data_IF_430631572410
#
_entry.id   IF_430631572410
#
_cell.length_a   1.000
_cell.length_b   1.000
_cell.length_c   1.000
_cell.angle_alpha   90.00
_cell.angle_beta   90.00
_cell.angle_gamma   90.00
#
_symmetry.space_group_name_H-M   'P 1'
#
loop_
_entity.id
_entity.type
_entity.pdbx_description
1 polymer ?
#
# COMPACT_ATOMS: atom_id res chain seq x y z
N UNK A 1 14.60 21.71 5.54
CA UNK A 1 13.11 20.18 6.09
C UNK A 1 14.27 19.71 6.95
N UNK A 2 14.28 19.10 8.27
CA UNK A 2 15.05 18.64 9.36
C UNK A 2 15.06 17.30 8.63
N UNK A 3 16.37 16.86 9.10
CA UNK A 3 16.69 15.19 8.64
C UNK A 3 15.83 14.52 9.71
N UNK A 4 14.73 13.86 9.39
CA UNK A 4 14.05 13.09 9.86
C UNK A 4 14.68 11.74 10.45
N UNK A 5 15.46 11.56 11.52
CA UNK A 5 16.36 10.50 12.18
C UNK A 5 15.46 9.68 11.79
N UNK A 6 16.37 8.26 10.80
CA UNK A 6 15.29 7.06 10.59
C UNK A 6 14.41 6.56 11.76
N UNK A 7 15.88 6.37 12.52
CA UNK A 7 15.44 5.87 14.20
C UNK A 7 14.26 5.80 14.43
N UNK A 8 14.13 7.24 14.57
CA UNK A 8 12.63 7.51 15.04
C UNK A 8 11.45 7.33 14.19
N UNK A 9 11.92 7.05 12.87
CA UNK A 9 10.73 6.78 11.90
C UNK A 9 9.98 5.64 11.93
N UNK A 10 11.16 4.62 11.97
CA UNK A 10 11.08 3.24 12.09
C UNK A 10 10.63 2.49 13.33
N UNK A 11 10.99 3.32 14.60
CA UNK A 11 10.11 3.33 15.82
C UNK A 11 8.68 3.67 15.80
N UNK A 12 8.51 4.95 15.03
CA UNK A 12 6.73 5.14 14.67
C UNK A 12 6.05 3.89 13.84
N UNK A 13 7.25 3.44 12.38
CA UNK A 13 6.03 2.65 11.72
C UNK A 13 5.65 1.63 12.95
N UNK A 14 7.17 1.03 13.93
CA UNK A 14 6.64 -0.28 14.04
C UNK A 14 5.20 -0.30 15.69
N UNK A 15 5.24 0.47 16.24
CA UNK A 15 4.56 0.96 17.11
C UNK A 15 3.05 1.17 16.51
N UNK A 16 2.58 2.13 15.44
CA UNK A 16 1.88 1.67 14.55
C UNK A 16 1.15 0.37 14.22
N UNK A 17 2.23 -0.36 13.90
CA UNK A 17 2.52 -1.66 13.03
C UNK A 17 1.87 -2.83 14.26
N UNK A 18 2.40 -2.75 15.67
CA UNK A 18 1.77 -3.56 16.50
C UNK A 18 0.52 -3.20 17.18
N UNK A 19 0.03 -1.86 17.44
CA UNK A 19 -1.10 -1.63 17.38
C UNK A 19 -2.29 -2.05 16.54
N UNK A 20 -1.85 -2.37 15.26
CA UNK A 20 -3.40 -2.75 14.21
C UNK A 20 -2.65 -4.41 14.46
N UNK A 21 -1.91 -4.72 14.71
CA UNK A 21 -1.75 -6.58 14.86
C UNK A 21 -2.70 -7.18 16.06
N UNK A 22 -3.07 -6.03 17.14
CA UNK A 22 -4.04 -6.21 18.19
C UNK A 22 -5.73 -6.17 18.37
N UNK A 23 -5.85 -6.25 16.71
CA UNK A 23 -6.68 -6.54 16.11
C UNK A 23 -7.15 -7.61 15.70
N UNK A 24 -6.15 -8.26 15.08
CA UNK A 24 -6.63 -9.89 14.17
C UNK A 24 -7.08 -10.89 15.59
N UNK A 25 -8.07 -11.55 15.03
CA UNK A 25 -8.62 -12.98 15.82
C UNK A 25 -7.99 -14.15 15.60
N UNK A 26 -7.92 -14.81 15.86
CA UNK A 26 -8.07 -16.49 15.66
C UNK A 26 -8.92 -17.41 14.56
N UNK A 27 -8.51 -17.39 13.50
CA UNK A 27 -9.51 -17.98 12.25
C UNK A 27 -9.76 -16.64 11.49
N UNK A 28 -8.95 -15.51 11.87
CA UNK A 28 -8.89 -14.13 10.79
C UNK A 28 -8.10 -15.25 9.26
N UNK A 29 -8.56 -14.72 8.03
CA UNK A 29 -7.84 -14.62 6.92
C UNK A 29 -7.18 -12.58 6.97
N UNK A 30 -6.04 -13.02 7.10
CA UNK A 30 -5.53 -11.64 7.10
C UNK A 30 -4.55 -10.97 5.75
N UNK A 31 -5.24 -10.09 5.17
CA UNK A 31 -4.20 -9.07 4.14
C UNK A 31 -2.59 -8.63 4.66
N UNK A 32 -1.93 -9.28 3.91
CA UNK A 32 -0.79 -8.48 4.38
C UNK A 32 0.17 -7.72 3.00
N UNK A 33 -0.25 -6.76 3.74
CA UNK A 33 0.28 -5.42 2.82
C UNK A 33 1.99 -5.57 2.61
N UNK A 34 2.54 -4.58 1.67
CA UNK A 34 4.14 -4.42 1.34
C UNK A 34 4.95 -3.20 1.56
N UNK A 35 6.04 -3.44 2.34
CA UNK A 35 7.18 -2.25 2.54
C UNK A 35 7.63 -2.05 4.02
N UNK A 36 8.07 -1.34 4.33
CA UNK A 36 8.80 -1.70 5.60
C UNK A 36 7.83 -1.28 6.62
N UNK A 37 7.05 -0.31 6.87
CA UNK A 37 5.93 -0.40 7.78
C UNK A 37 4.98 -1.88 8.55
N UNK A 38 5.10 -2.16 7.32
CA UNK A 38 3.98 -3.49 7.11
C UNK A 38 4.81 -4.73 7.31
N UNK A 39 6.19 -4.90 7.49
CA UNK A 39 7.28 -5.27 7.57
C UNK A 39 7.03 -5.75 9.35
N UNK A 40 6.98 -4.44 10.15
CA UNK A 40 6.80 -4.75 11.43
C UNK A 40 5.51 -5.62 11.82
N UNK A 41 4.57 -5.35 11.27
CA UNK A 41 2.86 -5.83 11.46
C UNK A 41 3.26 -7.62 10.95
N UNK A 42 3.78 -8.08 10.07
CA UNK A 42 4.28 -9.42 9.66
C UNK A 42 5.16 -9.94 10.50
N UNK A 43 6.45 -9.26 11.06
CA UNK A 43 7.24 -9.79 12.66
C UNK A 43 6.26 -10.03 13.47
N UNK A 44 5.40 -9.11 13.61
CA UNK A 44 4.47 -9.00 15.09
C UNK A 44 3.42 -10.06 14.75
N UNK A 45 2.59 -10.43 13.83
CA UNK A 45 2.21 -11.94 13.80
C UNK A 45 2.56 -12.98 14.03
N UNK A 46 3.61 -13.13 13.19
CA UNK A 46 4.99 -14.50 13.53
C UNK A 46 4.99 -14.75 14.81
N UNK A 47 5.24 -13.79 15.42
CA UNK A 47 5.57 -14.00 16.82
C UNK A 47 4.20 -14.24 18.01
N UNK A 48 3.63 -13.82 17.37
CA UNK A 48 1.93 -14.26 17.82
C UNK A 48 1.25 -15.97 16.82
N UNK A 49 1.83 -15.90 16.42
CA UNK A 49 1.53 -17.37 15.49
C UNK A 49 2.43 -18.43 16.45
N UNK A 50 3.13 -17.64 16.74
CA UNK A 50 4.39 -18.88 17.13
C UNK A 50 4.00 -19.39 18.93
N UNK A 51 3.62 -18.08 19.46
CA UNK A 51 2.50 -18.41 21.04
C UNK A 51 1.26 -18.73 20.25
N UNK A 52 0.56 -19.73 19.23
CA UNK A 52 -0.73 -19.78 19.33
C UNK A 52 -1.57 -19.36 18.83
N UNK A 53 -1.45 -17.94 17.95
CA UNK A 53 -2.31 -17.62 16.86
C UNK A 53 -2.68 -18.35 16.19
N UNK A 54 -3.81 -18.79 15.17
CA UNK A 54 -4.51 -19.45 14.45
C UNK A 54 -4.82 -18.51 13.05
N UNK A 55 -4.14 -18.18 12.39
CA UNK A 55 -4.93 -17.38 10.92
C UNK A 55 -4.07 -18.14 9.59
N UNK A 56 -4.92 -18.11 8.99
CA UNK A 56 -4.26 -17.51 7.26
C UNK A 56 -4.18 -15.86 6.34
N UNK A 57 -2.95 -16.61 5.89
CA UNK A 57 -2.76 -14.90 4.99
C UNK A 57 -2.40 -15.25 3.86
N UNK A 58 -2.89 -13.51 2.77
CA UNK A 58 -2.84 -13.74 1.23
C UNK A 58 -1.65 -12.29 1.47
N UNK A 59 -0.70 -12.61 0.85
CA UNK A 59 0.05 -10.99 0.32
C UNK A 59 -0.27 -10.13 -0.80
N UNK A 60 -0.09 -9.16 -0.43
CA UNK A 60 0.21 -8.39 -1.56
C UNK A 60 1.96 -8.18 -2.29
N UNK A 61 2.13 -8.95 -2.72
CA UNK A 61 3.90 -8.97 -2.68
C UNK A 61 4.16 -10.21 -2.79
N UNK A 62 5.58 -10.91 -3.48
CA UNK A 62 6.08 -12.56 -2.45
C UNK A 62 6.93 -11.94 -2.58
N UNK A 63 7.61 -11.10 -2.08
CA UNK A 63 8.86 -10.40 -1.18
C UNK A 63 7.41 -10.33 -0.09
N UNK A 64 6.52 -10.10 0.45
CA UNK A 64 6.19 -10.30 1.87
C UNK A 64 5.42 -11.39 1.90
N UNK A 65 4.94 -12.51 0.88
CA UNK A 65 4.74 -13.90 0.48
C UNK A 65 6.00 -14.61 1.63
N UNK A 66 7.53 -14.69 1.34
CA UNK A 66 8.12 -15.30 1.70
C UNK A 66 8.87 -14.67 3.32
N UNK A 67 8.37 -13.39 3.64
CA UNK A 67 8.66 -12.71 4.62
C UNK A 67 7.32 -13.51 5.71
N UNK A 68 6.25 -13.51 4.98
CA UNK A 68 5.69 -14.20 6.13
C UNK A 68 5.69 -16.17 6.29
N UNK A 69 5.90 -16.91 5.15
CA UNK A 69 6.42 -18.00 5.62
C UNK A 69 7.67 -17.79 6.13
N UNK A 70 8.66 -17.20 6.11
CA UNK A 70 10.02 -17.29 7.42
C UNK A 70 9.68 -17.46 8.52
N UNK A 71 8.00 -16.72 9.16
CA UNK A 71 7.68 -16.84 10.12
C UNK A 71 6.99 -18.02 10.62
N UNK A 72 6.41 -18.90 9.82
CA UNK A 72 5.36 -20.03 9.93
C UNK A 72 4.41 -19.20 9.81
N UNK A 73 3.74 -17.89 9.07
CA UNK A 73 2.34 -18.24 9.04
C UNK A 73 2.00 -18.87 7.46
N UNK A 74 0.60 -19.17 7.74
CA UNK A 74 0.14 -20.24 6.82
C UNK A 74 -0.63 -18.86 5.93
N UNK A 75 0.52 -19.12 4.05
CA UNK A 75 -0.19 -18.54 3.18
C UNK A 75 -1.52 -19.24 2.44
N UNK A 76 -2.08 -18.44 2.39
CA UNK A 76 -3.53 -18.99 1.24
C UNK A 76 -2.76 -18.08 -0.65
N UNK A 77 -3.04 -18.75 -1.57
CA UNK A 77 -3.22 -17.76 -2.43
C UNK A 77 -4.50 -17.03 -3.50
N UNK A 78 -3.92 -15.84 -2.92
CA UNK A 78 -4.71 -14.79 -3.34
C UNK A 78 -6.00 -15.04 -4.45
N UNK A 79 -5.28 -15.31 -5.59
CA UNK A 79 -6.20 -16.15 -6.39
C UNK A 79 -7.60 -17.29 -6.35
N UNK A 80 -7.62 -17.95 -4.94
CA UNK A 80 -8.76 -18.54 -4.43
C UNK A 80 -9.85 -17.94 -3.51
N UNK A 81 -9.16 -16.75 -3.17
CA UNK A 81 -10.46 -15.89 -1.81
C UNK A 81 -10.84 -15.35 -2.52
N UNK A 82 -12.62 -14.91 -2.28
CA UNK A 82 -13.37 -14.66 -1.91
C UNK A 82 -13.47 -12.98 -0.72
N UNK A 83 -12.81 -13.55 0.50
CA UNK A 83 -13.20 -12.41 0.74
C UNK A 83 -11.85 -12.68 2.13
N UNK A 84 -11.17 -11.51 2.37
CA UNK A 84 -10.45 -11.15 3.74
C UNK A 84 -10.83 -10.16 4.93
N UNK A 85 -10.69 -11.13 5.97
CA UNK A 85 -11.12 -10.22 7.61
C UNK A 85 -10.74 -9.06 7.38
N UNK A 86 -9.56 -9.36 7.74
CA UNK A 86 -8.78 -7.96 7.94
C UNK A 86 -7.55 -7.85 7.32
N UNK A 87 -7.26 -6.42 6.12
CA UNK A 87 -5.72 -6.47 6.00
C UNK A 87 -5.14 -5.35 6.63
N UNK A 88 -3.47 -5.25 7.26
CA UNK A 88 -2.63 -4.00 7.44
C UNK A 88 -1.77 -4.31 6.38
N UNK A 89 -1.60 -3.08 5.98
CA UNK A 89 -0.76 -2.13 4.85
C UNK A 89 -0.13 -0.72 5.27
N UNK A 90 0.76 -0.24 4.68
CA UNK A 90 1.37 0.87 4.79
C UNK A 90 0.65 2.10 3.64
N UNK A 91 1.16 3.39 3.93
CA UNK A 91 1.09 4.27 2.66
C UNK A 91 2.35 4.94 2.56
N UNK A 92 1.60 5.84 1.25
CA UNK A 92 3.21 6.51 1.04
C UNK A 92 2.30 8.26 1.29
N UNK A 93 0.83 8.71 1.22
CA UNK A 93 0.61 9.68 2.00
C UNK A 93 -1.39 9.45 2.11
N UNK A 94 -1.36 9.77 3.17
CA UNK A 94 -3.20 9.85 3.68
C UNK A 94 -3.15 11.07 3.89
N UNK A 95 -4.08 11.50 3.85
CA UNK A 95 -5.25 12.43 4.19
C UNK A 95 -6.71 12.23 5.23
N UNK A 96 -7.31 13.06 6.03
CA UNK A 96 -7.75 12.93 7.02
C UNK A 96 -9.44 11.91 6.33
N UNK A 97 -9.44 12.38 5.11
CA UNK A 97 -10.65 11.80 4.76
C UNK A 97 -10.12 10.40 4.15
N UNK A 98 -9.30 9.42 4.74
CA UNK A 98 -8.59 8.38 4.52
C UNK A 98 -8.70 8.25 2.95
N UNK A 99 -8.43 9.04 1.84
CA UNK A 99 -7.67 8.75 0.62
C UNK A 99 -5.73 8.45 1.11
N UNK A 100 -5.49 7.71 -0.03
CA UNK A 100 -4.28 7.26 0.42
C UNK A 100 -3.99 7.86 -1.14
N UNK A 101 -2.31 7.70 -1.16
CA UNK A 101 -1.17 7.40 -2.35
C UNK A 101 -0.30 6.48 -1.86
N UNK A 102 -0.41 4.91 -2.55
CA UNK A 102 0.11 3.77 -2.37
C UNK A 102 1.11 3.00 -3.88
N UNK A 103 2.24 2.51 -3.45
CA UNK A 103 2.47 1.89 -4.79
C UNK A 103 4.07 2.23 -4.79
N UNK A 104 4.87 3.10 -3.72
CA UNK A 104 5.81 3.26 -3.95
C UNK A 104 7.03 2.13 -3.99
N UNK A 105 6.17 1.27 -3.13
CA UNK A 105 7.41 -0.38 -3.16
C UNK A 105 6.62 -1.31 -4.28
N UNK A 106 6.06 -0.59 -5.50
CA UNK A 106 5.47 -1.74 -6.87
C UNK A 106 5.13 -2.74 -6.63
N UNK A 107 3.63 -2.58 -5.64
CA UNK A 107 3.18 -3.83 -5.37
C UNK A 107 1.39 -3.42 -5.22
N UNK A 108 1.10 -2.02 -6.04
CA UNK A 108 0.04 -1.38 -6.22
C UNK A 108 -0.89 -2.13 -6.28
N UNK A 109 -1.28 -3.24 -7.86
CA UNK A 109 -2.37 -3.27 -8.13
C UNK A 109 -2.53 -4.71 -6.89
N UNK A 110 -1.53 -5.72 -6.71
CA UNK A 110 -1.53 -6.56 -5.59
C UNK A 110 -2.48 -6.14 -4.25
N UNK A 111 -1.80 -5.10 -3.70
CA UNK A 111 -2.56 -4.34 -2.72
C UNK A 111 -3.72 -3.72 -2.59
N UNK A 112 -4.05 -3.57 -3.83
CA UNK A 112 -5.66 -2.99 -4.35
C UNK A 112 -6.62 -3.99 -4.13
N UNK A 113 -6.34 -5.18 -4.82
CA UNK A 113 -7.11 -6.23 -4.36
C UNK A 113 -7.28 -6.59 -3.25
N UNK A 114 -5.93 -7.21 -2.62
CA UNK A 114 -6.32 -7.19 -0.94
C UNK A 114 -7.03 -5.81 -0.26
N UNK A 115 -7.19 -5.11 -0.69
CA UNK A 115 -7.79 -3.98 -0.27
C UNK A 115 -9.56 -4.29 -0.51
N UNK A 116 -10.03 -4.18 -1.84
CA UNK A 116 -10.81 -4.48 -2.30
C UNK A 116 -11.64 -6.03 -1.84
N UNK A 117 -10.84 -6.80 -0.91
CA UNK A 117 -11.54 -8.17 -0.45
C UNK A 117 -11.56 -7.91 0.48
N UNK A 118 -11.10 -7.08 1.60
CA UNK A 118 -10.92 -7.05 3.18
C UNK A 118 -12.00 -6.48 3.72
N UNK A 119 -12.75 -6.72 4.47
CA UNK A 119 -13.81 -5.92 5.29
C UNK A 119 -13.43 -5.20 6.14
N UNK A 120 -12.20 -5.06 7.16
CA UNK A 120 -11.77 -4.26 7.77
C UNK A 120 -10.10 -4.57 7.12
N UNK A 121 -9.76 -2.33 6.20
CA UNK A 121 -8.83 -2.19 5.45
C UNK A 121 -8.19 -1.33 6.51
N UNK A 122 -7.23 -1.62 7.35
CA UNK A 122 -6.31 -0.96 8.54
C UNK A 122 -4.73 -0.50 7.59
N UNK A 123 -4.44 0.48 7.44
CA UNK A 123 -3.45 1.09 7.38
C UNK A 123 -2.37 1.48 8.79
N UNK A 124 -1.08 1.86 8.09
CA UNK A 124 -0.48 1.54 9.50
C UNK A 124 0.75 2.87 8.97
N UNK A 125 1.34 3.85 9.26
CA UNK A 125 1.65 4.98 9.07
C UNK A 125 2.79 5.74 10.13
N UNK A 126 4.18 6.52 9.88
CA UNK A 126 4.57 7.21 10.67
C UNK A 126 3.97 8.80 10.37
N UNK A 127 3.75 9.33 11.06
CA UNK A 127 3.18 11.06 10.97
C UNK A 127 3.56 11.70 9.64
N UNK A 128 4.89 11.43 9.26
CA UNK A 128 5.48 12.16 7.66
C UNK A 128 4.54 11.70 6.86
N UNK A 129 3.21 10.36 6.86
CA UNK A 129 2.28 10.28 5.89
C UNK A 129 1.13 10.72 5.53
N UNK A 130 0.86 11.67 6.69
CA UNK A 130 -0.15 12.19 6.88
C UNK A 130 -0.23 14.01 5.70
N UNK A 131 -1.18 13.91 5.07
CA UNK A 131 -1.13 15.24 4.76
C UNK A 131 -2.34 16.20 4.47
N UNK A 132 -2.37 16.74 4.41
CA UNK A 132 -3.73 18.00 3.77
C UNK A 132 -4.69 17.86 2.55
N UNK A 133 -3.41 17.68 1.62
CA UNK A 133 -4.19 17.72 0.10
C UNK A 133 -2.97 16.23 -0.31
N UNK A 134 -3.24 14.96 -0.68
CA UNK A 134 -2.43 14.55 -2.25
C UNK A 134 -1.54 14.75 -2.68
N UNK A 135 -0.32 14.45 -3.39
CA UNK A 135 0.17 14.61 -4.57
C UNK A 135 1.43 15.35 -4.64
N UNK A 136 1.80 15.18 -3.26
CA UNK A 136 3.43 15.68 -3.28
C UNK A 136 4.28 14.63 -3.15
N UNK A 137 3.59 12.92 -2.79
CA UNK A 137 4.30 12.11 -3.90
C UNK A 137 3.54 11.66 -5.16
N UNK A 138 4.46 11.42 -5.60
CA UNK A 138 3.88 10.62 -7.16
C UNK A 138 2.92 9.84 -7.16
N UNK A 139 1.85 9.55 -7.90
CA UNK A 139 0.89 8.39 -7.72
C UNK A 139 1.42 7.75 -8.99
N UNK A 140 2.07 5.84 -8.09
CA UNK A 140 2.47 4.75 -9.13
C UNK A 140 1.56 4.49 -10.24
N UNK A 141 1.58 4.45 -11.25
CA UNK A 141 1.18 3.63 -12.42
C UNK A 141 1.36 2.37 -12.90
N UNK A 142 0.93 1.48 -12.47
CA UNK A 142 1.27 0.04 -13.31
C UNK A 142 0.58 0.06 -14.41
N UNK A 143 1.19 -0.27 -15.61
CA UNK A 143 1.00 -0.24 -16.78
C UNK A 143 1.72 -1.66 -17.91
N UNK A 144 0.33 -2.03 -19.04
CA UNK A 144 0.95 -3.06 -19.84
C UNK A 144 1.86 -2.54 -20.56
N UNK A 145 3.34 -3.51 -20.61
CA UNK A 145 4.42 -2.87 -21.20
C UNK A 145 4.32 -2.36 -22.71
N UNK A 146 3.27 -2.83 -23.89
CA UNK A 146 2.82 -2.68 -25.24
C UNK A 146 2.11 -1.05 -24.81
N UNK A 147 1.69 -0.72 -23.62
CA UNK A 147 0.86 0.60 -23.76
C UNK A 147 1.47 1.90 -23.26
N UNK A 148 2.86 1.19 -22.86
CA UNK A 148 3.81 2.52 -21.75
C UNK A 148 3.62 3.76 -22.49
N UNK A 149 4.08 3.71 -23.76
CA UNK A 149 3.98 5.34 -24.03
C UNK A 149 2.71 6.05 -24.53
N UNK A 150 1.47 5.16 -24.70
CA UNK A 150 0.24 5.91 -24.94
C UNK A 150 -0.44 6.26 -23.51
N UNK A 151 -0.22 5.54 -22.40
CA UNK A 151 -1.13 5.64 -21.09
C UNK A 151 0.27 7.29 -20.40
N UNK A 152 1.38 7.12 -21.10
CA UNK A 152 2.24 8.19 -20.47
C UNK A 152 1.36 9.39 -21.04
N UNK A 153 1.15 9.43 -22.18
CA UNK A 153 0.19 10.11 -23.46
C UNK A 153 -1.04 11.00 -22.93
N UNK A 154 -1.55 9.78 -22.23
CA UNK A 154 -3.02 9.86 -21.51
C UNK A 154 -3.01 10.73 -20.28
N UNK A 155 -2.02 10.13 -19.82
CA UNK A 155 -1.65 11.41 -18.15
C UNK A 155 -1.39 12.33 -18.56
N UNK A 156 -0.54 12.80 -19.66
CA UNK A 156 -0.50 14.39 -19.87
C UNK A 156 -1.82 15.01 -20.23
N UNK A 157 -2.61 14.51 -21.15
CA UNK A 157 -4.10 14.83 -21.43
C UNK A 157 -4.54 15.04 -19.86
N UNK A 158 -4.55 14.14 -19.03
CA UNK A 158 -4.94 14.14 -17.57
C UNK A 158 -4.43 15.72 -16.31
N UNK A 159 -2.89 16.86 -17.49
CA UNK A 159 -2.52 17.29 -16.78
C UNK A 159 -1.08 16.49 -15.47
N UNK A 160 -0.82 15.36 -15.85
CA UNK A 160 0.56 14.62 -15.09
C UNK A 160 1.38 14.89 -15.75
N UNK A 161 2.76 15.00 -15.49
CA UNK A 161 3.97 14.37 -15.90
C UNK A 161 4.59 13.42 -15.48
N UNK A 162 5.23 11.99 -16.57
CA UNK A 162 5.23 10.82 -15.73
C UNK A 162 6.58 10.45 -16.52
N UNK A 163 7.20 9.34 -15.62
CA UNK A 163 8.45 8.65 -15.70
C UNK A 163 8.78 7.55 -15.28
N UNK A 164 9.12 6.54 -17.03
CA UNK A 164 8.99 5.34 -16.29
C UNK A 164 9.87 5.24 -15.07
N UNK A 165 9.69 4.21 -13.95
CA UNK A 165 10.25 3.64 -13.11
C UNK A 165 11.57 3.02 -12.88
N UNK A 166 12.74 3.11 -12.80
CA UNK A 166 13.70 2.37 -13.56
C UNK A 166 14.60 1.88 -11.42
N UNK A 167 15.31 0.66 -11.86
CA UNK A 167 16.06 0.07 -10.78
C UNK A 167 16.90 -0.23 -11.33
N UNK A 168 18.46 0.30 -11.20
CA UNK A 168 19.37 0.13 -10.71
C UNK A 168 19.59 0.58 -12.58
N UNK A 169 18.92 1.32 -13.09
CA UNK A 169 19.45 2.19 -14.65
C UNK A 169 18.46 1.33 -15.30
N UNK A 170 17.60 0.18 -14.97
CA UNK A 170 16.44 -0.43 -16.16
C UNK A 170 14.92 -0.37 -15.38
N UNK A 171 14.46 -0.70 -16.36
CA UNK A 171 12.77 -0.77 -15.90
C UNK A 171 12.21 -1.50 -15.10
N UNK A 172 11.36 -1.06 -13.91
CA UNK A 172 11.23 -1.79 -13.30
C UNK A 172 9.94 -2.66 -13.41
N UNK A 173 10.55 -3.74 -13.02
CA UNK A 173 9.07 -5.31 -13.52
C UNK A 173 8.54 -5.19 -12.03
N UNK A 174 7.14 -5.22 -12.50
CA UNK A 174 5.91 -5.75 -11.13
C UNK A 174 6.16 -7.21 -11.06
N UNK A 175 5.67 -7.65 -9.82
CA UNK A 175 5.71 -9.08 -10.09
C UNK A 175 4.57 -9.59 -10.79
N UNK A 176 3.74 -8.90 -11.37
CA UNK A 176 2.50 -9.53 -12.81
C UNK A 176 3.35 -9.04 -13.83
N UNK A 177 4.50 -8.75 -14.28
CA UNK A 177 5.70 -8.63 -15.24
C UNK A 177 5.11 -7.36 -16.28
N UNK A 178 4.54 -6.12 -15.26
CA UNK A 178 4.65 -4.85 -15.70
C UNK A 178 5.15 -3.81 -15.54
N UNK A 179 4.89 -2.63 -16.26
CA UNK A 179 5.89 -1.51 -15.90
C UNK A 179 5.04 -0.51 -14.86
N UNK A 180 5.68 0.08 -14.12
CA UNK A 180 5.14 1.28 -13.28
C UNK A 180 6.13 2.19 -13.85
N UNK A 181 5.00 3.90 -14.17
CA UNK A 181 5.46 4.91 -14.28
C UNK A 181 4.56 5.91 -12.77
N UNK A 182 5.71 6.77 -12.82
CA UNK A 182 5.92 7.87 -11.61
C UNK A 182 5.04 8.80 -11.87
N UNK A 183 3.98 8.98 -11.89
CA UNK A 183 2.68 10.06 -12.10
C UNK A 183 3.00 11.57 -11.42
N UNK A 184 3.55 12.59 -11.88
CA UNK A 184 3.17 14.02 -11.17
C UNK A 184 1.60 14.86 -11.49
N UNK A 185 1.39 15.13 -10.25
CA UNK A 185 0.05 15.85 -10.93
C UNK A 185 -0.16 17.29 -10.27
N UNK A 186 1.11 17.50 -9.57
CA UNK A 186 1.19 18.54 -8.44
C UNK A 186 0.28 17.94 -7.43
N UNK A 187 -0.67 19.33 -6.49
CA UNK A 187 -1.54 18.93 -5.46
C UNK A 187 -2.89 18.52 -5.96
N UNK A 188 -3.28 17.18 -5.42
CA UNK A 188 -4.44 16.54 -6.45
C UNK A 188 -5.68 17.01 -5.62
N UNK A 189 -6.33 18.16 -6.17
CA UNK A 189 -7.88 18.52 -5.34
C UNK A 189 -9.10 17.54 -5.39
N UNK A 190 -9.02 16.87 -6.78
CA UNK A 190 -10.27 16.02 -7.03
C UNK A 190 -9.52 14.51 -7.26
N UNK A 191 -8.82 14.12 -6.44
CA UNK A 191 -8.60 12.76 -5.99
C UNK A 191 -9.23 11.56 -7.03
N UNK A 192 -10.69 11.70 -6.03
CA UNK A 192 -11.78 10.49 -7.05
C UNK A 192 -11.74 10.95 -7.90
N UNK A 193 -12.18 12.03 -8.68
CA UNK A 193 -12.02 12.62 -10.03
C UNK A 193 -10.61 11.97 -11.21
N UNK A 194 -9.66 12.18 -10.54
CA UNK A 194 -8.56 11.54 -11.16
C UNK A 194 -8.19 10.05 -11.15
N UNK A 195 -8.56 9.15 -9.90
CA UNK A 195 -8.97 7.95 -9.80
C UNK A 195 -9.68 7.41 -10.91
N UNK A 196 -10.85 7.79 -11.15
CA UNK A 196 -12.08 7.59 -12.37
C UNK A 196 -11.60 7.73 -13.56
N UNK A 197 -11.07 8.88 -14.14
CA UNK A 197 -10.42 8.94 -14.93
C UNK A 197 -9.33 8.20 -15.51
N UNK A 198 -8.28 7.76 -14.18
CA UNK A 198 -7.23 6.79 -14.72
C UNK A 198 -7.97 5.28 -15.35
N UNK A 199 -9.09 5.14 -14.63
CA UNK A 199 -9.66 3.61 -14.79
C UNK A 199 -10.70 3.62 -15.78
N UNK A 200 -10.06 4.80 -16.71
CA UNK A 200 -10.78 4.96 -17.86
C UNK A 200 -9.51 4.76 -19.19
N UNK A 201 -8.15 4.23 -18.95
CA UNK A 201 -7.04 4.41 -19.90
C UNK A 201 -7.05 3.01 -20.22
N UNK A 202 -7.30 2.59 -21.51
CA UNK A 202 -6.64 1.34 -21.80
C UNK A 202 -5.18 0.81 -21.92
N UNK A 203 -4.95 -0.53 -21.15
CA UNK A 203 -3.64 -0.35 -20.77
C UNK A 203 -2.93 -0.23 -19.79
N UNK A 204 -3.96 0.82 -18.80
CA UNK A 204 -3.41 0.62 -17.15
C UNK A 204 -3.99 -0.03 -16.59
N UNK A 205 -3.30 -0.71 -16.07
CA UNK A 205 -4.01 -1.72 -15.16
C UNK A 205 -4.18 -1.72 -13.59
N UNK A 206 -3.43 -0.68 -12.91
CA UNK A 206 -3.71 -0.27 -11.61
C UNK A 206 -3.14 1.11 -11.11
N UNK A 207 -3.87 2.16 -10.69
CA UNK A 207 -2.84 3.65 -10.09
C UNK A 207 -3.05 3.62 -8.60
N UNK A 208 -1.87 3.98 -8.13
CA UNK A 208 -1.94 4.28 -6.48
C UNK A 208 -2.79 5.05 -5.98
N UNK A 209 -3.67 5.45 -6.72
CA UNK A 209 -5.10 6.45 -5.74
C UNK A 209 -5.88 5.50 -4.97
N UNK A 210 -5.78 5.62 -3.55
CA UNK A 210 -6.50 4.49 -2.98
C UNK A 210 -8.11 4.94 -2.15
N UNK A 211 -8.55 5.53 -2.83
CA UNK A 211 -10.14 6.50 -2.12
C UNK A 211 -11.55 5.34 -2.24
N UNK A 212 -11.64 5.91 -1.24
CA UNK A 212 -12.81 4.86 -0.15
C UNK A 212 -12.37 3.27 -0.21
N UNK A 213 -11.01 2.64 -0.32
CA UNK A 213 -10.60 1.36 0.42
C UNK A 213 -10.14 1.47 1.52
N UNK A 214 -10.34 2.46 2.74
CA UNK A 214 -9.61 2.48 4.16
C UNK A 214 -10.76 2.53 4.78
N UNK A 215 -10.75 1.50 5.93
CA UNK A 215 -11.40 2.39 7.21
C UNK A 215 -10.90 2.66 8.02
N UNK A 216 -9.79 1.84 8.53
CA UNK A 216 -8.81 2.97 9.72
C UNK A 216 -7.07 3.39 8.94
N UNK A 217 -7.05 4.52 9.73
CA UNK A 217 -5.28 5.07 9.63
C UNK A 217 -4.98 5.13 11.32
N UNK A 218 -4.21 4.02 11.30
CA UNK A 218 -3.54 3.73 12.77
C UNK A 218 -1.78 4.60 12.14
N UNK A 219 -1.55 5.95 12.91
CA UNK A 219 -0.62 6.51 12.70
C UNK A 219 -0.05 6.65 14.42
N UNK A 220 1.31 6.21 14.15
CA UNK A 220 2.26 6.70 15.05
C UNK A 220 3.26 8.50 15.03
N UNK A 221 3.26 9.09 16.21
CA UNK A 221 4.13 9.78 16.33
C UNK A 221 4.50 10.38 17.50
N UNK A 222 5.18 11.38 17.54
CA UNK A 222 6.12 12.05 18.96
C UNK A 222 5.24 12.50 20.18
N UNK A 223 3.67 12.16 19.60
CA UNK A 223 2.98 12.98 20.66
C UNK A 223 1.73 11.24 20.82
N UNK A 224 2.33 10.09 20.34
CA UNK A 224 1.33 8.75 20.81
C UNK A 224 0.71 8.01 19.48
N UNK A 225 -0.27 7.62 19.28
CA UNK A 225 -0.89 6.71 18.91
C UNK A 225 -1.87 8.03 18.47
N UNK A 226 -2.43 7.74 16.88
CA UNK A 226 -3.57 8.63 16.50
C UNK A 226 -4.18 7.85 15.48
N UNK A 227 -5.76 7.57 15.65
CA UNK A 227 -6.18 6.57 14.49
C UNK A 227 -7.53 7.72 14.25
N UNK A 228 -7.45 7.24 12.70
CA UNK A 228 -8.79 8.23 11.72
C UNK A 228 -9.76 7.07 11.14
N UNK A 229 -10.65 6.91 11.39
CA UNK A 229 -11.89 6.84 10.74
C UNK A 229 -13.25 7.12 10.27
#
# INVERSE_FOLDING_TARGET
MSTIDKTQQDAEKRVAALEAVKLIKNGDVVGLGTGTTATFAIEEIGKQVAKGLKITAAASSKRTEDLAKSYGIQMLDLQTLGSIDISIDGADEFTESLNLIKGGGGALFREKIIASLSKNRIIVTDASKKVAQLGAFKVPIEVIPLALQYVMDQVAKLNGTSTLRLLNQKPFITDNGNFIIDADFGLIAQAEHLAEALNQIDGLLAHGLFIGLTNKVIMAGGNGVVVFE
#
